data_IF_274873714139
#
_entry.id   IF_274873714139
#
_cell.length_a   1.000
_cell.length_b   1.000
_cell.length_c   1.000
_cell.angle_alpha   90.00
_cell.angle_beta   90.00
_cell.angle_gamma   90.00
#
_symmetry.space_group_name_H-M   'P 1'
#
loop_
_entity.id
_entity.type
_entity.pdbx_description
1 polymer ?
#
# COMPACT_ATOMS: atom_id res chain seq x y z
N UNK A 1 -46.88 -2.41 15.20
CA UNK A 1 -46.89 -1.41 16.11
C UNK A 1 -45.22 -0.46 16.00
N UNK A 2 -45.76 0.77 16.12
CA UNK A 2 -44.78 1.97 16.64
C UNK A 2 -43.88 2.08 17.48
N UNK A 3 -42.58 2.30 17.79
CA UNK A 3 -41.92 2.46 18.68
C UNK A 3 -40.58 2.84 18.05
N UNK A 4 -40.53 4.65 18.23
CA UNK A 4 -39.60 5.45 17.97
C UNK A 4 -39.23 5.34 19.27
N UNK A 5 -37.29 5.47 19.21
CA UNK A 5 -36.95 6.37 20.54
C UNK A 5 -35.86 7.07 19.76
N UNK A 6 -35.74 8.06 20.75
CA UNK A 6 -34.86 9.53 20.42
C UNK A 6 -34.36 10.60 21.21
N UNK A 7 -32.74 10.10 21.37
CA UNK A 7 -31.88 11.26 22.23
C UNK A 7 -30.66 10.69 21.61
N UNK A 8 -29.36 11.87 22.22
CA UNK A 8 -29.35 12.94 22.08
C UNK A 8 -28.68 13.64 23.35
N UNK A 9 -27.28 13.52 22.70
CA UNK A 9 -25.97 14.33 23.36
C UNK A 9 -25.22 14.99 22.82
N UNK A 10 -25.34 16.16 22.69
CA UNK A 10 -24.54 17.40 23.43
C UNK A 10 -23.07 17.78 23.20
N UNK A 11 -22.24 18.22 22.51
CA UNK A 11 -21.30 18.43 22.28
C UNK A 11 -20.53 19.32 22.86
N UNK A 12 -19.45 18.81 23.88
CA UNK A 12 -18.33 19.64 24.60
C UNK A 12 -17.25 20.13 24.32
N UNK A 13 -17.29 21.71 24.08
CA UNK A 13 -16.59 22.37 23.19
C UNK A 13 -15.30 22.62 24.52
N UNK A 14 -14.00 22.34 24.23
CA UNK A 14 -12.89 22.50 25.27
C UNK A 14 -11.96 22.71 24.44
N UNK A 15 -11.36 24.05 24.29
CA UNK A 15 -10.16 24.80 23.71
C UNK A 15 -9.15 24.86 25.07
N UNK A 16 -8.19 24.46 25.00
CA UNK A 16 -6.84 24.72 25.87
C UNK A 16 -5.79 25.19 25.03
N UNK A 17 -5.04 26.63 25.90
CA UNK A 17 -4.37 27.09 25.22
C UNK A 17 -2.75 26.95 26.17
N UNK A 18 -1.78 26.13 25.64
CA UNK A 18 -0.82 25.98 26.55
C UNK A 18 0.18 26.45 25.52
N UNK A 19 0.82 27.77 26.33
CA UNK A 19 2.24 28.16 25.64
C UNK A 19 3.29 27.64 26.91
N UNK A 20 4.64 27.09 26.09
CA UNK A 20 5.74 26.58 26.98
C UNK A 20 6.89 27.16 26.36
N UNK A 21 7.71 27.61 27.43
CA UNK A 21 8.91 28.46 27.35
C UNK A 21 10.05 27.18 26.76
N UNK A 22 10.90 27.64 25.79
CA UNK A 22 12.04 27.11 25.38
C UNK A 22 13.15 27.47 26.57
N UNK A 23 13.89 26.22 27.17
CA UNK A 23 14.46 26.14 28.19
C UNK A 23 15.84 25.33 28.45
N UNK A 24 16.47 25.76 28.92
CA UNK A 24 17.91 25.56 29.41
C UNK A 24 18.90 24.08 29.36
N UNK A 25 19.22 23.42 27.95
CA UNK A 25 20.10 22.37 28.45
C UNK A 25 20.83 22.15 26.81
N UNK A 26 22.11 22.57 27.11
CA UNK A 26 23.13 21.44 26.10
C UNK A 26 24.53 21.07 26.74
N UNK A 27 24.20 19.30 26.94
CA UNK A 27 25.58 18.71 27.02
C UNK A 27 26.45 18.76 26.12
N UNK A 28 27.95 19.08 26.71
CA UNK A 28 28.99 18.57 25.49
C UNK A 28 29.47 16.93 25.89
N UNK A 29 28.89 16.24 24.58
CA UNK A 29 30.08 14.93 24.51
C UNK A 29 30.91 14.62 24.71
N UNK A 30 31.96 13.61 24.97
CA UNK A 30 32.75 13.43 24.80
C UNK A 30 32.97 12.66 23.20
N UNK A 31 34.27 12.56 22.63
CA UNK A 31 33.81 12.01 20.83
C UNK A 31 34.61 10.35 21.66
N UNK A 32 33.65 9.40 20.94
CA UNK A 32 34.04 8.09 21.34
C UNK A 32 34.37 7.73 19.64
N UNK A 33 35.54 6.81 20.51
CA UNK A 33 36.19 6.14 19.29
C UNK A 33 35.35 5.02 18.08
N UNK A 34 36.25 4.70 17.02
CA UNK A 34 35.49 3.84 15.96
C UNK A 34 34.91 2.59 16.20
N UNK A 35 33.67 2.83 16.58
CA UNK A 35 32.91 1.63 16.99
C UNK A 35 32.64 0.58 15.38
N UNK A 36 33.30 -0.39 15.84
CA UNK A 36 33.84 -1.83 15.15
C UNK A 36 32.12 -2.19 14.42
N UNK A 37 31.84 -2.50 13.47
CA UNK A 37 30.45 -2.72 12.48
C UNK A 37 29.73 -3.97 13.51
N UNK A 38 29.18 -3.17 13.75
CA UNK A 38 27.99 -4.02 14.62
C UNK A 38 27.16 -4.82 13.62
N UNK A 39 27.86 -6.13 13.71
CA UNK A 39 26.94 -7.35 12.87
C UNK A 39 25.63 -7.65 13.03
N UNK A 40 24.14 -6.78 13.24
CA UNK A 40 23.04 -7.01 13.31
C UNK A 40 22.93 -8.27 13.17
N UNK A 41 22.08 -8.70 14.35
CA UNK A 41 22.19 -10.39 14.91
C UNK A 41 21.54 -10.60 13.27
N UNK A 42 22.04 -11.80 12.58
CA UNK A 42 21.46 -12.10 11.22
C UNK A 42 20.53 -13.47 11.67
N UNK A 43 19.06 -13.07 11.23
CA UNK A 43 18.53 -13.83 11.59
C UNK A 43 18.73 -15.33 11.29
N UNK A 44 19.16 -16.09 12.34
CA UNK A 44 19.87 -17.24 11.97
C UNK A 44 18.49 -18.68 12.13
N UNK A 45 18.00 -18.58 10.38
CA UNK A 45 16.91 -19.60 10.14
C UNK A 45 17.44 -21.01 10.96
N UNK A 46 16.70 -21.81 11.31
CA UNK A 46 17.20 -22.68 11.69
C UNK A 46 17.06 -23.86 10.55
N UNK A 47 17.86 -24.77 11.29
CA UNK A 47 18.79 -25.47 10.32
C UNK A 47 18.08 -26.46 9.07
N UNK A 48 16.93 -27.35 9.54
CA UNK A 48 15.91 -27.54 8.60
C UNK A 48 15.80 -26.33 7.34
N UNK A 49 15.25 -25.10 7.91
CA UNK A 49 14.48 -24.02 7.45
C UNK A 49 15.24 -23.23 6.48
N UNK A 50 16.77 -23.28 6.71
CA UNK A 50 17.95 -22.78 6.19
C UNK A 50 18.27 -23.79 5.05
N UNK A 51 18.16 -25.16 5.27
CA UNK A 51 18.42 -25.96 3.91
C UNK A 51 17.46 -25.76 3.05
N UNK A 52 15.87 -25.73 3.35
CA UNK A 52 14.80 -24.95 2.49
C UNK A 52 15.16 -23.97 1.89
N UNK A 53 15.42 -23.21 2.67
CA UNK A 53 15.39 -21.66 1.88
C UNK A 53 16.81 -21.63 0.81
N UNK A 54 18.21 -22.35 1.26
CA UNK A 54 18.95 -22.70 0.33
C UNK A 54 18.94 -23.65 -1.03
N UNK A 55 18.26 -24.90 -0.82
CA UNK A 55 17.28 -25.10 -2.12
C UNK A 55 16.32 -24.23 -2.88
N UNK A 56 16.43 -23.42 -2.44
CA UNK A 56 14.80 -22.43 -3.13
C UNK A 56 13.70 -23.42 -3.79
N UNK A 57 13.37 -23.53 -2.78
CA UNK A 57 11.86 -24.69 -2.81
C UNK A 57 10.38 -24.32 -1.93
N UNK A 58 10.11 -23.52 -2.37
CA UNK A 58 8.58 -22.81 -1.61
C UNK A 58 8.29 -23.73 -0.78
N UNK A 59 7.45 -25.24 -1.53
CA UNK A 59 6.82 -26.20 -0.60
C UNK A 59 8.08 -26.55 0.65
N UNK A 60 9.49 -26.92 0.18
CA UNK A 60 9.70 -27.31 1.07
C UNK A 60 9.85 -26.31 2.71
N UNK A 61 10.25 -25.19 2.16
CA UNK A 61 10.10 -23.77 2.86
C UNK A 61 8.62 -23.83 4.10
N UNK A 62 7.56 -24.14 3.37
CA UNK A 62 6.10 -24.35 3.93
C UNK A 62 5.98 -25.82 4.85
N UNK A 63 6.86 -26.57 4.33
CA UNK A 63 6.90 -28.28 5.13
C UNK A 63 7.63 -27.74 6.37
N UNK A 64 8.95 -26.99 6.57
CA UNK A 64 10.18 -27.03 7.33
C UNK A 64 9.09 -26.00 8.53
N UNK A 65 8.62 -25.07 7.60
CA UNK A 65 7.42 -24.17 9.05
C UNK A 65 7.00 -24.98 9.90
N UNK A 66 5.93 -25.99 9.65
CA UNK A 66 4.58 -26.62 9.33
C UNK A 66 5.63 -27.44 10.82
N UNK A 67 6.79 -28.37 10.55
CA UNK A 67 7.37 -29.24 11.26
C UNK A 67 7.87 -28.62 12.19
N UNK A 68 8.31 -27.55 12.29
CA UNK A 68 8.99 -26.48 13.28
C UNK A 68 8.72 -25.81 13.83
N UNK A 69 6.88 -25.01 13.41
CA UNK A 69 6.08 -24.78 14.52
C UNK A 69 5.19 -26.03 15.56
N UNK A 70 5.48 -26.94 15.13
CA UNK A 70 4.73 -28.81 15.77
C UNK A 70 3.12 -28.02 15.83
N UNK A 71 2.36 -27.55 15.23
CA UNK A 71 1.22 -27.06 15.09
C UNK A 71 1.38 -25.64 15.50
N UNK A 72 2.19 -24.98 16.42
CA UNK A 72 1.28 -23.67 17.35
C UNK A 72 1.29 -22.36 16.28
N UNK A 73 0.46 -22.06 16.14
CA UNK A 73 0.66 -20.92 15.66
C UNK A 73 1.10 -19.81 15.44
N UNK A 74 1.40 -18.98 16.91
CA UNK A 74 2.16 -18.14 17.22
C UNK A 74 4.01 -18.84 16.36
N UNK A 75 4.39 -19.53 16.90
CA UNK A 75 5.44 -20.05 16.23
C UNK A 75 5.78 -19.90 14.56
N UNK A 76 4.75 -20.50 14.06
CA UNK A 76 4.65 -20.46 12.39
C UNK A 76 4.64 -18.98 12.04
N UNK A 77 4.18 -17.99 12.87
CA UNK A 77 4.15 -16.68 12.44
C UNK A 77 6.01 -16.06 12.61
N UNK A 78 6.29 -16.72 13.68
CA UNK A 78 8.00 -16.45 14.00
C UNK A 78 8.64 -16.82 12.92
N UNK A 79 8.20 -18.20 12.55
CA UNK A 79 9.10 -18.83 11.47
C UNK A 79 9.18 -18.22 10.14
N UNK A 80 7.59 -18.06 9.80
CA UNK A 80 7.50 -16.86 8.67
C UNK A 80 7.84 -15.67 8.65
N UNK A 81 8.19 -14.42 9.77
CA UNK A 81 8.38 -13.52 9.30
C UNK A 81 10.18 -13.81 10.20
N UNK A 82 10.86 -15.03 9.96
CA UNK A 82 12.55 -14.68 9.72
C UNK A 82 12.37 -15.11 8.21
N UNK A 83 11.51 -16.09 7.71
CA UNK A 83 11.92 -16.41 6.22
C UNK A 83 11.73 -15.44 5.25
N UNK A 84 10.51 -14.13 5.81
CA UNK A 84 10.83 -12.89 4.83
C UNK A 84 12.30 -11.90 5.22
N UNK A 85 12.33 -12.38 6.41
CA UNK A 85 13.62 -11.10 6.68
C UNK A 85 15.22 -11.83 6.31
N UNK A 86 15.09 -13.17 5.94
CA UNK A 86 16.03 -14.01 5.17
C UNK A 86 15.81 -13.49 3.57
N UNK A 87 14.55 -13.56 3.28
CA UNK A 87 14.30 -13.69 1.69
C UNK A 87 14.62 -11.95 1.50
N UNK A 88 14.12 -10.58 1.89
CA UNK A 88 14.16 -9.36 1.91
C UNK A 88 16.11 -9.56 1.49
N UNK A 89 16.84 -10.25 2.41
CA UNK A 89 17.84 -10.04 2.61
C UNK A 89 18.91 -10.34 1.15
N UNK A 90 18.21 -11.66 0.67
CA UNK A 90 18.68 -12.60 -0.38
C UNK A 90 18.44 -11.58 -1.30
N UNK A 91 17.59 -10.61 -1.69
CA UNK A 91 16.69 -9.95 -3.04
C UNK A 91 17.50 -9.73 -3.73
N UNK A 92 18.61 -9.05 -3.06
CA UNK A 92 19.96 -8.03 -4.26
C UNK A 92 20.85 -9.52 -5.00
N UNK A 93 20.97 -10.62 -4.14
CA UNK A 93 21.96 -11.44 -5.17
C UNK A 93 20.80 -12.62 -5.64
N UNK A 94 19.81 -13.22 -5.21
CA UNK A 94 19.12 -14.19 -5.36
C UNK A 94 17.63 -13.56 -5.76
N UNK A 95 16.82 -12.86 -6.45
CA UNK A 95 15.38 -12.46 -6.51
C UNK A 95 14.67 -13.86 -6.48
N UNK A 96 14.74 -14.95 -7.37
CA UNK A 96 14.12 -15.82 -7.22
C UNK A 96 13.37 -16.68 -6.37
N UNK A 97 15.04 -16.72 -5.11
CA UNK A 97 14.78 -17.61 -3.88
C UNK A 97 14.10 -16.34 -3.23
N UNK A 98 14.61 -14.99 -2.89
CA UNK A 98 13.47 -14.31 -2.60
C UNK A 98 12.15 -14.11 -2.74
N UNK A 99 11.70 -14.28 -3.55
CA UNK A 99 10.22 -14.62 -3.97
C UNK A 99 9.61 -15.68 -3.29
N UNK A 100 10.22 -16.98 -3.80
CA UNK A 100 9.73 -18.05 -3.51
C UNK A 100 9.59 -18.31 -1.74
N UNK A 101 10.46 -18.24 -1.12
CA UNK A 101 10.85 -17.64 0.56
C UNK A 101 9.71 -16.46 0.95
N UNK A 102 9.36 -15.81 0.00
CA UNK A 102 7.79 -14.81 0.47
C UNK A 102 6.71 -16.12 0.34
N UNK A 103 6.35 -16.79 -0.99
CA UNK A 103 5.60 -16.83 -1.11
C UNK A 103 5.43 -18.48 -0.16
N UNK A 104 6.38 -18.85 0.65
CA UNK A 104 6.37 -20.19 1.56
C UNK A 104 5.86 -19.53 3.09
N UNK A 105 6.09 -18.26 2.80
CA UNK A 105 6.10 -17.28 4.38
C UNK A 105 4.13 -16.59 4.67
N UNK A 106 3.80 -16.39 3.12
CA UNK A 106 2.74 -15.94 2.78
C UNK A 106 1.60 -16.69 3.20
N UNK A 107 1.80 -18.16 2.61
CA UNK A 107 0.80 -19.30 2.56
C UNK A 107 0.89 -19.86 4.15
N UNK A 108 2.21 -19.99 4.47
CA UNK A 108 2.17 -20.21 6.48
C UNK A 108 1.19 -19.47 7.23
N UNK A 109 1.12 -17.75 6.86
CA UNK A 109 0.11 -16.94 7.93
C UNK A 109 -1.51 -17.28 7.56
N UNK A 110 -1.46 -17.57 6.34
CA UNK A 110 -2.55 -17.62 5.96
C UNK A 110 -3.66 -19.06 6.33
N UNK A 111 -3.50 -19.54 7.34
CA UNK A 111 -3.46 -20.57 8.17
C UNK A 111 -4.87 -20.07 9.06
N UNK A 112 -5.77 -20.26 9.49
CA UNK A 112 -6.60 -19.27 10.00
C UNK A 112 -6.46 -18.90 11.60
N UNK A 113 -5.91 -20.03 12.22
CA UNK A 113 -5.53 -20.26 13.26
C UNK A 113 -4.17 -19.05 13.82
N UNK A 114 -3.31 -18.89 12.73
CA UNK A 114 -2.24 -17.83 13.07
C UNK A 114 -2.83 -16.48 12.57
N UNK A 115 -3.93 -15.81 11.73
CA UNK A 115 -4.19 -14.91 11.51
C UNK A 115 -5.43 -14.85 12.94
N UNK A 116 -6.35 -15.53 13.81
CA UNK A 116 -6.52 -15.16 14.95
C UNK A 116 -5.85 -15.02 16.36
N UNK A 117 -4.40 -15.85 16.19
CA UNK A 117 -3.73 -15.67 17.19
C UNK A 117 -2.32 -14.58 17.18
N UNK A 118 -1.83 -14.42 15.90
CA UNK A 118 -0.98 -13.78 16.03
C UNK A 118 -0.94 -12.66 14.14
N UNK A 119 -1.91 -11.59 14.13
CA UNK A 119 -2.17 -10.57 13.75
C UNK A 119 -1.34 -9.83 13.01
N UNK A 120 -0.36 -9.21 14.41
CA UNK A 120 0.99 -7.98 14.05
C UNK A 120 1.76 -8.99 13.39
N UNK A 121 2.22 -10.10 13.43
CA UNK A 121 2.74 -10.95 12.79
C UNK A 121 2.86 -11.54 11.10
N UNK A 122 1.40 -11.40 11.07
CA UNK A 122 1.03 -11.97 9.70
C UNK A 122 1.16 -10.40 9.27
N UNK A 123 0.50 -8.86 9.54
CA UNK A 123 0.98 -7.96 9.22
C UNK A 123 2.39 -7.45 8.29
N UNK A 124 3.54 -7.78 9.59
CA UNK A 124 4.75 -7.75 9.12
C UNK A 124 5.43 -8.77 8.30
N UNK A 125 4.51 -10.24 8.30
CA UNK A 125 5.00 -10.99 6.75
C UNK A 125 4.35 -10.81 5.32
N UNK A 126 3.45 -9.98 5.45
CA UNK A 126 2.64 -9.18 4.78
C UNK A 126 3.21 -8.18 3.86
N UNK A 127 3.99 -7.11 4.91
CA UNK A 127 4.49 -5.97 4.19
C UNK A 127 5.75 -6.54 4.08
N UNK A 128 6.70 -7.39 4.62
CA UNK A 128 8.15 -7.50 3.60
C UNK A 128 7.82 -8.45 2.30
N UNK A 129 6.73 -9.18 2.48
CA UNK A 129 6.14 -10.02 1.19
C UNK A 129 6.09 -8.89 0.34
N UNK A 130 5.30 -8.25 0.51
CA UNK A 130 4.88 -6.73 -0.36
C UNK A 130 6.52 -6.16 -0.87
N UNK A 131 7.13 -5.72 -0.13
CA UNK A 131 8.28 -5.20 -0.43
C UNK A 131 9.33 -6.10 -1.70
N UNK A 132 9.60 -7.21 -1.45
CA UNK A 132 9.77 -8.53 -2.22
C UNK A 132 8.86 -8.41 -3.36
N UNK A 133 7.88 -8.62 -4.08
CA UNK A 133 6.94 -8.72 -4.97
C UNK A 133 7.01 -7.83 -5.63
N UNK A 134 6.70 -6.41 -5.35
CA UNK A 134 7.06 -5.03 -5.93
C UNK A 134 8.75 -4.68 -6.41
N UNK A 135 9.76 -5.33 -6.00
CA UNK A 135 11.02 -5.40 -6.40
C UNK A 135 11.10 -5.29 -7.60
N UNK A 136 12.09 -4.49 -8.70
CA UNK A 136 12.52 -4.24 -9.86
C UNK A 136 12.93 -5.47 -10.29
N UNK A 137 13.66 -6.35 -8.91
CA UNK A 137 14.29 -7.21 -9.47
C UNK A 137 13.41 -8.71 -9.52
N UNK A 138 12.47 -9.05 -8.84
CA UNK A 138 11.84 -9.71 -8.87
C UNK A 138 10.70 -9.76 -9.85
N UNK A 139 10.02 -8.67 -10.27
CA UNK A 139 9.31 -8.37 -11.44
C UNK A 139 9.92 -8.69 -12.74
N UNK A 140 11.47 -8.69 -12.49
CA UNK A 140 11.79 -9.35 -14.30
C UNK A 140 12.21 -10.88 -14.06
N UNK A 141 12.41 -11.04 -13.09
CA UNK A 141 13.24 -12.73 -12.87
C UNK A 141 11.76 -13.45 -12.66
N UNK A 142 10.62 -13.34 -12.22
CA UNK A 142 9.50 -14.18 -11.57
C UNK A 142 7.94 -13.29 -11.76
N UNK A 143 7.76 -12.77 -12.91
CA UNK A 143 6.43 -11.58 -13.18
C UNK A 143 4.94 -12.77 -12.42
N UNK A 144 4.84 -13.95 -12.89
CA UNK A 144 4.10 -14.88 -12.81
C UNK A 144 3.95 -15.23 -11.17
N UNK A 145 5.14 -14.95 -10.64
CA UNK A 145 5.51 -15.73 -8.99
C UNK A 145 5.08 -14.42 -8.22
N UNK A 146 5.15 -13.73 -8.73
CA UNK A 146 5.19 -12.18 -8.13
C UNK A 146 3.81 -11.26 -8.00
N UNK A 147 3.26 -11.88 -9.07
CA UNK A 147 1.53 -11.90 -9.30
C UNK A 147 0.84 -12.63 -8.30
N UNK A 148 1.46 -13.92 -8.17
CA UNK A 148 0.84 -15.25 -7.53
C UNK A 148 0.91 -14.43 -5.89
N UNK A 149 1.94 -14.36 -5.65
CA UNK A 149 2.54 -13.59 -4.46
C UNK A 149 1.32 -12.48 -3.64
N UNK A 150 0.81 -11.94 -4.44
CA UNK A 150 0.33 -9.98 -4.26
C UNK A 150 -0.81 -10.84 -4.31
N UNK A 151 -1.62 -11.62 -5.07
CA UNK A 151 -2.49 -12.32 -4.90
C UNK A 151 -2.95 -13.27 -3.67
N UNK A 152 -2.62 -14.10 -2.86
CA UNK A 152 -2.57 -14.58 -2.31
C UNK A 152 -2.18 -13.26 -0.91
N UNK A 153 -1.41 -12.42 -1.14
CA UNK A 153 -1.29 -11.39 0.09
C UNK A 153 -2.33 -10.67 0.31
N UNK A 154 -2.85 -10.05 -1.26
CA UNK A 154 -4.58 -9.38 -0.69
C UNK A 154 -5.34 -10.40 0.00
N UNK A 155 -5.24 -11.71 -0.55
CA UNK A 155 -6.42 -12.59 -0.14
C UNK A 155 -6.37 -12.21 1.38
N UNK A 156 -5.12 -13.04 1.99
CA UNK A 156 -5.03 -12.36 3.66
C UNK A 156 -5.38 -11.29 4.20
N UNK A 157 -4.69 -10.13 3.62
CA UNK A 157 -4.98 -8.89 3.99
C UNK A 157 -6.71 -8.12 4.19
N UNK A 158 -7.29 -8.64 3.02
CA UNK A 158 -8.77 -8.29 3.35
C UNK A 158 -9.49 -9.37 4.54
N UNK A 159 -8.99 -10.72 5.33
CA UNK A 159 -9.39 -11.61 6.07
C UNK A 159 -8.80 -10.79 7.57
N UNK A 160 -7.74 -9.72 7.26
CA UNK A 160 -7.21 -9.12 8.94
C UNK A 160 -8.71 -7.83 9.06
N UNK A 161 -9.02 -7.81 8.74
CA UNK A 161 -10.26 -6.11 8.52
C UNK A 161 -9.10 -4.83 8.91
N UNK A 162 -8.04 -5.10 9.09
CA UNK A 162 -6.91 -4.05 8.69
C UNK A 162 -7.55 -3.41 7.95
N UNK A 163 -8.33 -1.96 7.36
CA UNK A 163 -7.87 -1.20 6.60
C UNK A 163 -6.89 -0.34 5.74
N UNK A 164 -6.32 -0.42 6.55
CA UNK A 164 -4.87 0.32 6.51
C UNK A 164 -3.95 -0.46 5.88
N UNK A 165 -4.07 -1.50 5.90
CA UNK A 165 -2.77 -2.98 5.62
C UNK A 165 -3.93 -2.87 4.14
N UNK A 166 -4.82 -3.64 3.74
CA UNK A 166 -5.46 -3.94 2.79
C UNK A 166 -5.75 -2.31 1.48
N UNK A 167 -5.80 -1.32 2.05
CA UNK A 167 -5.29 -0.24 1.20
C UNK A 167 -3.58 -0.17 0.38
N UNK A 168 -2.30 -0.09 1.81
CA UNK A 168 -1.13 -0.26 1.22
C UNK A 168 -1.18 -1.74 0.37
N UNK A 169 -1.22 -3.24 0.82
CA UNK A 169 -1.14 -4.17 -0.41
C UNK A 169 -1.88 -3.80 -1.26
N UNK A 170 -3.02 -3.15 -1.75
CA UNK A 170 -3.77 -3.12 -2.52
C UNK A 170 -2.74 -2.24 -3.68
N UNK A 171 -2.65 -1.21 -3.52
CA UNK A 171 -1.68 -0.25 -4.01
C UNK A 171 -0.29 -0.98 -4.75
N UNK A 172 0.25 -1.92 -3.90
CA UNK A 172 0.98 -2.34 -3.78
C UNK A 172 1.04 -3.78 -4.88
N UNK A 173 0.11 -4.18 -4.77
CA UNK A 173 -0.77 -4.86 -6.05
C UNK A 173 -0.58 -4.70 -7.46
N UNK A 174 -1.28 -3.48 -7.36
CA UNK A 174 -1.58 -2.68 -8.50
C UNK A 174 -0.17 -2.12 -9.50
N UNK A 175 1.03 -2.01 -8.48
CA UNK A 175 2.41 -1.93 -9.42
C UNK A 175 2.45 -3.13 -10.15
N UNK A 176 2.18 -4.07 -9.48
CA UNK A 176 2.64 -5.50 -9.92
C UNK A 176 1.99 -6.10 -11.01
N UNK A 177 0.33 -5.60 -10.91
CA UNK A 177 -0.12 -5.47 -12.37
C UNK A 177 -0.30 -4.99 -13.17
N UNK A 178 0.14 -3.40 -13.19
CA UNK A 178 0.72 -2.66 -14.12
C UNK A 178 2.38 -3.36 -14.79
N UNK A 179 2.92 -4.16 -13.87
CA UNK A 179 4.20 -4.99 -14.28
C UNK A 179 3.89 -6.09 -15.47
N UNK A 180 3.17 -7.17 -15.13
CA UNK A 180 2.43 -8.18 -15.22
C UNK A 180 1.90 -7.76 -16.85
N UNK A 181 1.13 -6.47 -17.05
CA UNK A 181 0.00 -6.36 -17.98
C UNK A 181 0.87 -6.65 -19.62
N UNK A 182 1.83 -6.42 -19.86
CA UNK A 182 2.66 -6.81 -20.76
C UNK A 182 2.71 -7.83 -21.51
N UNK A 183 3.27 -9.18 -20.38
CA UNK A 183 3.79 -10.01 -20.40
C UNK A 183 2.42 -11.71 -20.12
N UNK A 184 1.94 -10.67 -19.40
CA UNK A 184 0.27 -11.64 -19.18
C UNK A 184 -1.03 -10.69 -18.40
N UNK A 185 -1.77 -9.94 -19.50
CA UNK A 185 -2.44 -9.49 -19.33
C UNK A 185 -4.01 -9.81 -18.50
N UNK A 186 -4.10 -11.06 -18.60
CA UNK A 186 -4.79 -11.63 -17.72
C UNK A 186 -4.58 -11.54 -16.31
N UNK A 187 -3.48 -12.47 -16.07
CA UNK A 187 -2.92 -12.32 -14.37
C UNK A 187 -3.02 -11.03 -14.42
N UNK A 188 -2.60 -9.76 -14.92
CA UNK A 188 -2.85 -8.42 -14.52
C UNK A 188 -3.89 -7.44 -14.13
N UNK A 189 -5.31 -8.37 -15.11
CA UNK A 189 -6.60 -7.79 -14.99
C UNK A 189 -7.69 -8.65 -13.96
N UNK A 190 -6.89 -9.96 -13.45
CA UNK A 190 -7.08 -10.70 -12.13
C UNK A 190 -6.93 -10.17 -10.98
N UNK A 191 -5.85 -10.01 -10.68
CA UNK A 191 -4.73 -8.91 -9.70
C UNK A 191 -5.22 -7.77 -9.29
N UNK A 192 -5.74 -6.89 -10.20
CA UNK A 192 -6.34 -5.67 -10.62
C UNK A 192 -7.67 -5.49 -10.10
N UNK A 193 -8.62 -6.48 -10.58
CA UNK A 193 -9.98 -6.97 -10.23
C UNK A 193 -9.61 -6.98 -8.81
N UNK A 194 -9.35 -7.85 -8.39
CA UNK A 194 -8.85 -8.09 -6.85
C UNK A 194 -8.76 -6.89 -5.75
N UNK A 195 -7.51 -6.02 -6.16
CA UNK A 195 -7.24 -5.08 -5.15
C UNK A 195 -8.44 -3.97 -5.40
N UNK A 196 -8.98 -3.80 -6.78
CA UNK A 196 -10.15 -2.59 -6.76
C UNK A 196 -11.21 -3.50 -5.57
N UNK A 197 -11.49 -4.15 -5.85
CA UNK A 197 -12.82 -4.90 -4.91
C UNK A 197 -12.48 -4.89 -3.29
N UNK A 198 -11.33 -5.48 -3.36
CA UNK A 198 -10.99 -4.87 -1.59
C UNK A 198 -11.16 -3.60 -1.46
N UNK A 199 -10.65 -2.26 -1.86
CA UNK A 199 -11.10 -1.36 -2.08
C UNK A 199 -12.16 -0.67 -1.85
N UNK A 200 -13.14 -1.14 -3.07
CA UNK A 200 -14.48 -0.74 -3.35
C UNK A 200 -15.38 -1.39 -2.32
N UNK A 201 -15.38 -2.39 -2.06
CA UNK A 201 -16.06 -3.15 -0.49
C UNK A 201 -16.08 -2.92 0.44
N UNK A 202 -14.93 -1.90 1.05
CA UNK A 202 -14.71 -1.66 1.89
C UNK A 202 -14.82 0.19 2.60
N UNK A 203 -16.13 0.33 2.56
CA UNK A 203 -15.85 1.73 3.45
C UNK A 203 -14.96 2.28 4.50
N UNK A 204 -14.72 1.47 4.83
CA UNK A 204 -13.43 1.69 6.04
C UNK A 204 -12.22 2.50 5.17
N UNK A 205 -11.85 1.11 4.64
CA UNK A 205 -10.45 1.58 3.24
C UNK A 205 -11.01 3.02 2.85
N UNK A 206 -11.94 3.15 2.15
CA UNK A 206 -12.28 4.26 1.90
C UNK A 206 -11.95 5.79 2.62
N UNK A 207 -12.53 5.66 3.76
CA UNK A 207 -12.43 6.22 4.95
C UNK A 207 -11.07 7.46 5.79
N UNK A 208 -10.33 5.72 6.13
CA UNK A 208 -9.27 5.49 6.71
C UNK A 208 -7.89 5.92 5.57
N UNK A 209 -8.52 5.57 4.29
CA UNK A 209 -7.23 5.61 2.90
C UNK A 209 -7.65 6.23 1.84
N UNK A 210 -8.31 7.24 1.77
CA UNK A 210 -9.02 7.94 0.31
C UNK A 210 -7.66 7.46 -0.77
N UNK A 211 -6.75 8.56 -0.08
CA UNK A 211 -5.50 8.88 -1.45
C UNK A 211 -5.07 7.20 -1.79
N UNK A 212 -4.44 6.53 -0.99
CA UNK A 212 -4.33 5.06 -1.69
C UNK A 212 -5.86 4.23 -2.67
N UNK A 213 -6.73 4.44 -2.13
CA UNK A 213 -8.52 3.95 -2.62
C UNK A 213 -8.10 4.48 -4.69
N UNK A 214 -7.35 6.37 -4.68
CA UNK A 214 -7.46 7.26 -5.25
C UNK A 214 -6.58 6.62 -6.62
N UNK A 215 -5.18 6.03 -5.72
CA UNK A 215 -4.24 5.63 -6.53
C UNK A 215 -4.32 4.33 -7.11
N UNK A 216 -5.22 3.05 -6.38
CA UNK A 216 -5.78 2.02 -6.79
C UNK A 216 -6.75 2.12 -8.25
N UNK A 217 -7.47 3.39 -7.76
CA UNK A 217 -8.73 3.39 -8.77
C UNK A 217 -8.01 3.91 -10.19
N UNK A 218 -6.83 4.99 -10.44
CA UNK A 218 -6.06 5.22 -11.01
C UNK A 218 -4.97 4.44 -11.93
N UNK A 219 -4.75 3.29 -11.15
CA UNK A 219 -3.87 2.26 -11.95
C UNK A 219 -4.92 1.74 -12.60
N UNK A 220 -6.07 1.09 -11.88
CA UNK A 220 -6.94 0.31 -12.69
C UNK A 220 -7.52 0.93 -14.06
N UNK A 221 -7.92 2.15 -13.87
CA UNK A 221 -8.20 2.78 -15.04
C UNK A 221 -7.24 2.77 -16.11
N UNK A 222 -5.81 3.01 -15.98
CA UNK A 222 -4.89 2.36 -16.54
C UNK A 222 -5.05 1.09 -17.30
N UNK A 223 -4.71 0.30 -16.72
CA UNK A 223 -5.12 -1.50 -17.00
C UNK A 223 -6.56 -1.45 -17.68
N UNK A 224 -7.78 -1.38 -17.80
CA UNK A 224 -9.07 -1.11 -18.40
C UNK A 224 -8.96 -0.40 -19.56
N UNK A 225 -8.27 0.60 -19.59
CA UNK A 225 -7.98 0.99 -21.18
C UNK A 225 -6.84 0.56 -22.18
N UNK A 226 -6.45 -0.61 -21.93
CA UNK A 226 -5.31 -1.73 -22.45
C UNK A 226 -5.99 -2.29 -23.27
N UNK A 227 -5.74 -2.47 -25.01
CA UNK A 227 -6.52 -3.33 -25.74
C UNK A 227 -6.13 -4.71 -25.25
N UNK A 228 -5.04 -4.99 -25.17
CA UNK A 228 -4.62 -6.00 -24.52
C UNK A 228 -5.39 -6.49 -23.39
N UNK A 229 -5.81 -5.65 -22.48
CA UNK A 229 -6.48 -6.66 -20.94
C UNK A 229 -8.45 -6.93 -21.50
N UNK A 230 -8.20 -5.77 -22.34
CA UNK A 230 -9.76 -5.51 -22.83
C UNK A 230 -10.29 -6.98 -23.77
N UNK A 231 -8.63 -6.87 -24.81
CA UNK A 231 -9.17 -8.42 -25.27
C UNK A 231 -9.18 -9.66 -24.74
N UNK A 232 -8.65 -9.72 -24.09
CA UNK A 232 -8.10 -11.11 -23.00
C UNK A 232 -8.95 -11.46 -21.67
N UNK A 233 -10.04 -10.43 -21.14
CA UNK A 233 -10.70 -10.68 -20.14
C UNK A 233 -12.17 -9.41 -20.46
N UNK A 234 -12.32 -9.36 -21.22
CA UNK A 234 -13.85 -7.91 -21.34
C UNK A 234 -14.18 -8.16 -20.22
N UNK A 235 -15.30 -9.48 -19.57
CA UNK A 235 -15.93 -9.03 -18.55
C UNK A 235 -15.19 -9.15 -17.66
N UNK A 236 -14.14 -9.33 -16.93
CA UNK A 236 -13.54 -8.62 -15.83
C UNK A 236 -13.21 -7.31 -15.94
N UNK A 237 -12.62 -7.04 -16.94
CA UNK A 237 -12.12 -5.02 -17.55
C UNK A 237 -13.44 -4.98 -17.33
N UNK A 238 -15.00 -5.11 -17.72
CA UNK A 238 -16.14 -4.51 -17.58
C UNK A 238 -17.02 -4.57 -16.15
N UNK A 239 -15.91 -5.80 -15.47
CA UNK A 239 -16.52 -5.65 -13.74
C UNK A 239 -15.66 -4.81 -13.13
N UNK A 240 -14.64 -4.21 -13.36
CA UNK A 240 -13.10 -3.36 -12.58
C UNK A 240 -13.76 -2.45 -12.97
N UNK A 241 -14.30 -1.65 -14.17
CA UNK A 241 -14.61 0.09 -14.66
C UNK A 241 -16.05 0.05 -14.13
N UNK A 242 -17.02 -0.60 -13.52
CA UNK A 242 -18.12 -0.25 -12.81
C UNK A 242 -17.64 -0.03 -11.55
N UNK A 243 -17.06 -1.22 -10.91
CA UNK A 243 -15.70 -0.68 -9.55
C UNK A 243 -15.26 0.21 -9.79
N UNK A 244 -14.64 0.54 -10.45
CA UNK A 244 -13.62 2.18 -10.36
C UNK A 244 -14.45 3.00 -10.16
N UNK A 245 -15.59 3.30 -11.37
CA UNK A 245 -16.45 4.37 -11.40
C UNK A 245 -17.22 4.49 -10.07
N UNK A 246 -17.84 3.68 -9.06
CA UNK A 246 -18.32 3.73 -7.81
C UNK A 246 -17.02 4.25 -6.46
N UNK A 247 -16.21 3.19 -6.85
CA UNK A 247 -15.17 3.79 -5.70
C UNK A 247 -14.77 5.46 -5.95
N UNK A 248 -14.66 6.08 -7.13
CA UNK A 248 -14.30 7.63 -7.42
C UNK A 248 -15.71 8.64 -7.41
N UNK A 249 -16.75 8.20 -7.08
CA UNK A 249 -17.73 8.93 -6.97
C UNK A 249 -18.08 9.05 -5.70
N UNK A 250 -17.18 8.02 -4.89
CA UNK A 250 -17.52 8.12 -3.37
C UNK A 250 -17.02 9.63 -2.99
N UNK A 251 -17.45 10.30 -2.02
CA UNK A 251 -17.28 11.91 -1.82
C UNK A 251 -15.63 12.12 -1.23
N UNK A 252 -15.33 11.21 -0.19
CA UNK A 252 -14.07 10.86 0.48
C UNK A 252 -12.83 10.92 -0.16
N UNK A 253 -12.93 9.89 -1.24
CA UNK A 253 -12.09 9.64 -2.25
C UNK A 253 -12.05 10.29 -3.22
N UNK A 254 -12.82 10.82 -3.87
CA UNK A 254 -13.09 12.16 -4.85
C UNK A 254 -12.39 13.40 -4.41
N UNK A 255 -12.57 13.86 -2.93
CA UNK A 255 -12.17 14.65 -2.13
C UNK A 255 -10.41 14.82 -2.26
N UNK A 256 -9.85 13.50 -2.49
CA UNK A 256 -8.77 13.15 -2.61
C UNK A 256 -7.59 13.28 -3.64
N UNK A 257 -8.50 14.01 -4.53
CA UNK A 257 -8.24 14.34 -6.04
C UNK A 257 -9.36 14.33 -7.13
N UNK A 258 -10.03 15.82 -7.15
CA UNK A 258 -11.27 15.64 -8.23
C UNK A 258 -10.83 15.63 -9.65
N UNK A 259 -10.11 15.97 -10.21
CA UNK A 259 -8.84 15.64 -11.40
C UNK A 259 -8.73 14.16 -11.64
N UNK A 260 -8.25 13.36 -11.31
CA UNK A 260 -7.95 11.90 -11.21
C UNK A 260 -9.45 11.45 -11.27
N UNK A 261 -10.33 11.89 -10.25
CA UNK A 261 -11.77 10.83 -10.23
C UNK A 261 -12.59 11.11 -11.62
N UNK A 262 -12.08 12.54 -12.19
CA UNK A 262 -12.91 12.75 -13.49
C UNK A 262 -12.12 12.08 -14.46
N UNK A 263 -10.49 12.18 -14.45
CA UNK A 263 -10.09 11.24 -15.26
C UNK A 263 -10.38 9.57 -15.10
N UNK A 264 -10.77 9.14 -14.23
CA UNK A 264 -10.84 8.05 -13.97
C UNK A 264 -12.59 7.37 -14.84
N UNK A 265 -13.09 8.43 -14.39
CA UNK A 265 -14.26 7.85 -14.75
C UNK A 265 -14.41 8.08 -16.23
N UNK A 266 -13.66 9.29 -16.98
CA UNK A 266 -13.90 9.37 -18.46
C UNK A 266 -13.04 7.70 -19.67
N UNK A 267 -11.82 7.85 -18.27
CA UNK A 267 -10.92 5.88 -18.76
C UNK A 267 -12.34 5.25 -18.58
N UNK A 268 -13.05 5.11 -17.18
CA UNK A 268 -14.23 4.23 -17.43
C UNK A 268 -14.83 3.77 -18.21
N UNK A 269 -15.95 5.46 -18.71
CA UNK A 269 -16.57 5.29 -20.03
C UNK A 269 -16.31 5.08 -21.33
N UNK A 270 -14.84 5.35 -21.36
CA UNK A 270 -13.75 5.15 -22.46
C UNK A 270 -13.61 3.59 -22.82
N UNK A 271 -13.69 3.03 -21.94
CA UNK A 271 -13.48 1.28 -21.92
C UNK A 271 -14.43 0.64 -22.10
N UNK A 272 -15.47 1.28 -21.19
CA UNK A 272 -17.28 0.89 -21.13
C UNK A 272 -17.75 0.81 -22.98
N UNK A 273 -17.06 1.80 -23.68
CA UNK A 273 -17.52 1.60 -25.06
C UNK A 273 -16.88 1.18 -26.01
N UNK A 274 -15.73 0.24 -25.51
CA UNK A 274 -14.94 -0.48 -26.45
C UNK A 274 -16.00 -1.47 -27.00
N UNK A 275 -15.81 -2.06 -28.12
CA UNK A 275 -16.38 -3.01 -28.95
C UNK A 275 -16.31 -4.47 -28.27
N UNK A 276 -14.70 -4.73 -27.42
CA UNK A 276 -15.01 -5.93 -27.08
C UNK A 276 -15.80 -5.70 -25.57
N UNK A 277 -15.83 -4.73 -24.92
CA UNK A 277 -16.48 -4.91 -23.29
C UNK A 277 -18.27 -4.64 -24.03
N UNK A 278 -18.64 -4.05 -24.56
CA UNK A 278 -19.92 -4.03 -25.22
C UNK A 278 -20.35 -5.46 -25.70
N UNK A 279 -19.63 -5.76 -26.93
CA UNK A 279 -19.95 -7.47 -26.96
C UNK A 279 -20.04 -8.66 -25.70
N UNK A 280 -19.07 -8.71 -24.77
CA UNK A 280 -19.23 -9.43 -23.67
C UNK A 280 -20.16 -8.64 -22.53
N UNK A 281 -20.77 -8.11 -22.12
CA UNK A 281 -21.31 -7.22 -21.28
C UNK A 281 -22.12 -5.73 -21.40
N UNK A 282 -23.26 -5.93 -22.19
CA UNK A 282 -24.02 -4.93 -22.66
C UNK A 282 -24.69 -4.38 -21.52
N UNK A 283 -24.55 -4.12 -20.54
CA UNK A 283 -24.97 -3.36 -19.02
C UNK A 283 -23.85 -2.77 -18.57
N UNK A 284 -22.78 -2.84 -19.41
CA UNK A 284 -21.40 -2.03 -18.31
C UNK A 284 -21.80 -0.88 -18.28
N UNK A 285 -21.58 -0.32 -19.93
CA UNK A 285 -22.07 1.04 -20.42
C UNK A 285 -23.14 1.46 -19.35
N UNK A 286 -24.64 1.45 -19.55
CA UNK A 286 -25.23 1.59 -19.29
C UNK A 286 -24.90 1.74 -17.38
N UNK A 287 -24.30 0.97 -16.95
CA UNK A 287 -23.63 1.39 -15.42
C UNK A 287 -23.11 2.23 -14.89
N UNK A 288 -21.84 2.20 -15.75
CA UNK A 288 -21.03 3.53 -15.80
C UNK A 288 -21.77 5.29 -15.69
N UNK A 289 -22.58 5.18 -17.33
CA UNK A 289 -23.34 5.98 -17.44
C UNK A 289 -24.07 6.44 -16.11
N UNK A 290 -24.40 5.42 -15.85
CA UNK A 290 -25.93 5.58 -14.38
C UNK A 290 -24.54 6.27 -13.17
N UNK A 291 -23.48 5.78 -13.27
CA UNK A 291 -22.51 6.31 -11.65
C UNK A 291 -21.87 7.75 -12.00
N UNK A 292 -21.99 7.83 -13.07
CA UNK A 292 -21.39 9.44 -13.55
C UNK A 292 -22.59 10.45 -13.98
N UNK A 293 -23.82 9.97 -14.06
CA UNK A 293 -25.22 10.67 -13.61
C UNK A 293 -25.17 11.26 -12.45
N UNK A 294 -24.80 10.10 -11.19
CA UNK A 294 -25.20 10.14 -10.00
C UNK A 294 -24.14 11.06 -9.88
N UNK A 295 -22.62 11.36 -10.11
CA UNK A 295 -21.89 12.02 -9.48
C UNK A 295 -22.23 13.16 -10.33
N UNK A 296 -22.29 13.61 -11.18
CA UNK A 296 -22.87 14.60 -11.66
C UNK A 296 -23.93 16.02 -10.51
N UNK A 297 -24.96 15.07 -10.39
CA UNK A 297 -25.99 14.83 -9.50
C UNK A 297 -25.55 15.75 -8.03
N UNK A 298 -24.44 14.58 -7.51
CA UNK A 298 -24.36 14.70 -6.50
C UNK A 298 -23.50 16.26 -5.70
N UNK A 299 -24.36 16.70 -5.15
CA UNK A 299 -23.84 18.37 -4.21
C UNK A 299 -22.81 18.00 -3.49
N UNK A 300 -22.38 17.14 -3.40
CA UNK A 300 -20.88 17.36 -2.27
C UNK A 300 -19.62 17.19 -3.07
N UNK A 301 -20.32 16.90 -4.36
CA UNK A 301 -18.92 16.40 -5.41
C UNK A 301 -18.76 17.59 -5.62
N UNK A 302 -19.83 18.59 -6.28
CA UNK A 302 -19.70 19.91 -7.38
C UNK A 302 -20.27 20.90 -6.02
N UNK A 303 -19.66 20.68 -4.81
CA UNK A 303 -18.87 21.80 -3.43
C UNK A 303 -17.48 21.82 -3.73
N UNK A 304 -16.87 20.15 -3.97
CA UNK A 304 -15.62 20.18 -3.91
C UNK A 304 -14.68 20.53 -5.11
N UNK A 305 -15.58 20.55 -6.71
CA UNK A 305 -15.13 20.51 -7.66
C UNK A 305 -16.75 21.40 -8.39
N UNK A 306 -16.47 22.63 -8.78
CA UNK A 306 -17.54 23.61 -9.30
C UNK A 306 -17.88 23.01 -10.94
N UNK A 307 -16.65 22.74 -11.28
CA UNK A 307 -16.87 21.94 -12.92
C UNK A 307 -16.92 20.74 -12.81
N UNK A 308 -17.74 20.20 -11.94
CA UNK A 308 -17.79 18.77 -12.13
C UNK A 308 -19.04 18.06 -12.33
N UNK A 309 -19.79 18.99 -12.43
CA UNK A 309 -21.28 18.56 -13.68
C UNK A 309 -21.23 18.90 -14.91
N UNK A 310 -20.41 19.87 -15.56
CA UNK A 310 -19.74 20.19 -17.01
C UNK A 310 -18.84 18.98 -17.21
N UNK A 311 -17.93 18.88 -16.29
CA UNK A 311 -16.81 17.67 -16.54
C UNK A 311 -17.49 16.44 -17.20
N UNK A 312 -18.69 15.91 -16.11
CA UNK A 312 -19.54 14.78 -16.55
C UNK A 312 -20.55 14.73 -17.70
N UNK A 313 -20.98 15.88 -17.92
CA UNK A 313 -21.57 15.60 -19.36
C UNK A 313 -20.73 16.00 -20.49
N UNK A 314 -19.35 16.61 -20.81
CA UNK A 314 -18.56 16.53 -21.59
C UNK A 314 -17.87 14.93 -21.64
N UNK A 315 -17.83 14.55 -20.46
CA UNK A 315 -17.71 12.53 -20.50
C UNK A 315 -19.01 11.60 -21.28
N UNK A 316 -19.92 12.19 -21.04
CA UNK A 316 -20.91 11.79 -21.26
C UNK A 316 -21.21 12.02 -23.17
N UNK A 317 -21.20 13.16 -23.23
CA UNK A 317 -21.13 13.81 -24.68
C UNK A 317 -19.87 12.84 -25.58
N UNK A 318 -19.24 12.09 -25.02
CA UNK A 318 -18.04 11.50 -25.61
C UNK A 318 -17.06 12.65 -25.99
N UNK A 319 -17.30 13.86 -25.70
CA UNK A 319 -16.27 14.87 -25.40
C UNK A 319 -15.68 15.07 -24.55
N UNK A 320 -14.49 13.64 -24.62
CA UNK A 320 -13.59 13.60 -23.61
C UNK A 320 -12.40 14.68 -23.82
N UNK A 321 -12.17 15.40 -22.39
CA UNK A 321 -11.24 16.63 -22.74
C UNK A 321 -10.10 15.99 -22.68
N UNK A 322 -9.60 16.79 -24.21
CA UNK A 322 -8.18 15.87 -24.60
C UNK A 322 -7.16 16.81 -23.40
N UNK A 323 -6.69 15.82 -22.95
CA UNK A 323 -6.09 16.20 -21.70
C UNK A 323 -5.37 17.31 -21.30
N UNK A 324 -6.11 18.10 -20.64
CA UNK A 324 -5.63 19.85 -19.97
C UNK A 324 -3.73 19.44 -19.18
N UNK A 325 -3.51 18.97 -19.73
CA UNK A 325 -1.72 19.55 -18.95
C UNK A 325 -1.84 20.73 -18.29
N UNK A 326 -2.30 21.31 -17.15
CA UNK A 326 -2.52 21.94 -16.56
C UNK A 326 -0.97 22.92 -16.74
N UNK A 327 -1.03 24.10 -17.69
CA UNK A 327 0.35 24.84 -18.21
C UNK A 327 0.70 25.03 -16.51
N UNK A 328 2.19 24.49 -16.65
CA UNK A 328 3.02 24.68 -15.85
C UNK A 328 3.45 25.51 -15.75
N UNK A 329 3.01 26.29 -14.52
CA UNK A 329 3.32 27.69 -13.91
C UNK A 329 4.72 27.99 -13.78
N UNK A 330 5.87 28.08 -15.25
CA UNK A 330 7.01 27.84 -15.02
C UNK A 330 7.71 29.03 -14.12
N UNK A 331 8.04 29.59 -13.05
CA UNK A 331 8.38 30.44 -12.23
C UNK A 331 10.09 30.22 -12.45
N UNK A 332 10.52 30.53 -12.96
CA UNK A 332 11.95 30.14 -14.07
C UNK A 332 12.69 30.15 -13.60
N UNK A 333 12.75 29.21 -12.43
CA UNK A 333 14.03 28.77 -11.48
C UNK A 333 15.60 27.47 -11.85
N UNK A 334 16.36 27.55 -12.08
CA UNK A 334 17.49 26.89 -12.79
C UNK A 334 17.49 26.18 -11.61
N UNK A 335 17.45 25.12 -11.07
CA UNK A 335 17.44 24.15 -9.99
C UNK A 335 17.90 23.43 -10.70
N UNK A 336 19.40 22.97 -10.16
CA UNK A 336 20.09 22.22 -10.63
C UNK A 336 20.01 20.13 -10.21
N UNK A 337 19.87 19.47 -10.68
CA UNK A 337 19.98 18.47 -10.81
C UNK A 337 20.23 17.33 -9.29
N UNK A 338 19.88 17.61 -8.53
CA UNK A 338 19.89 16.51 -7.76
C UNK A 338 19.04 15.44 -7.33
N UNK A 339 19.55 14.28 -7.38
CA UNK A 339 18.94 13.26 -6.87
C UNK A 339 17.71 13.06 -5.93
N UNK A 340 16.49 13.03 -6.59
CA UNK A 340 15.28 12.97 -5.60
C UNK A 340 15.36 11.91 -4.27
N UNK A 341 15.77 12.14 -3.08
CA UNK A 341 15.89 11.11 -1.84
C UNK A 341 13.88 10.80 -1.67
N UNK A 342 13.63 9.38 -1.77
CA UNK A 342 12.56 9.48 -1.28
C UNK A 342 12.04 9.68 0.00
N UNK A 343 11.54 10.76 0.41
CA UNK A 343 11.06 10.47 1.79
C UNK A 343 10.29 9.48 2.45
N UNK A 344 10.50 8.90 2.52
CA UNK A 344 9.44 7.89 2.89
C UNK A 344 9.09 8.46 4.88
N UNK A 345 8.15 8.97 5.18
CA UNK A 345 7.63 9.43 6.24
C UNK A 345 7.32 8.56 7.29
N UNK A 346 8.62 7.92 8.10
CA UNK A 346 8.70 6.93 9.11
C UNK A 346 7.90 8.34 10.62
N UNK A 347 6.93 7.86 11.15
CA UNK A 347 6.52 8.58 12.31
C UNK A 347 7.07 8.05 13.05
N UNK A 348 8.87 8.35 13.79
CA UNK A 348 9.22 8.01 14.44
C UNK A 348 9.15 9.14 16.02
N UNK A 349 8.34 8.86 16.49
CA UNK A 349 7.79 9.24 17.71
C UNK A 349 9.08 9.47 19.09
N UNK A 350 9.65 10.58 18.29
CA UNK A 350 10.77 11.31 19.14
C UNK A 350 10.89 11.89 20.26
N UNK A 351 10.85 11.86 21.70
CA UNK A 351 10.62 12.84 22.61
C UNK A 351 12.03 13.58 22.56
N UNK A 352 11.30 14.92 21.84
CA UNK A 352 12.13 16.07 21.96
C UNK A 352 12.82 16.97 23.06
N UNK A 353 13.88 17.56 23.49
CA UNK A 353 13.99 18.13 25.04
C UNK A 353 15.21 19.17 24.13
N UNK A 354 14.66 20.27 25.43
CA UNK A 354 15.38 21.45 24.78
C UNK A 354 16.93 21.75 26.39
N UNK A 355 17.86 22.55 25.58
CA UNK A 355 18.75 23.43 24.65
C UNK A 355 19.33 24.71 25.07
N UNK A 356 20.53 24.77 25.26
CA UNK A 356 21.30 25.73 26.19
C UNK A 356 22.25 26.07 27.55
N UNK A 357 22.40 26.44 28.17
CA UNK A 357 23.72 26.95 28.80
C UNK A 357 23.62 26.92 30.50
N UNK A 358 25.31 26.61 31.24
CA UNK A 358 25.82 27.52 32.26
C UNK A 358 25.77 27.10 33.60
N UNK A 359 26.66 26.32 34.07
CA UNK A 359 27.48 27.31 35.29
C UNK A 359 28.38 26.38 36.05
N UNK A 360 29.94 26.83 36.09
CA UNK A 360 30.71 26.69 37.08
C UNK A 360 31.80 25.35 37.23
N UNK A 361 32.80 26.24 37.47
CA UNK A 361 34.56 25.09 38.19
C UNK A 361 33.86 24.51 39.63
N UNK A 362 34.74 23.06 39.95
CA UNK A 362 35.91 23.40 40.22
C UNK A 362 36.96 22.15 40.14
N UNK A 363 38.40 22.92 39.80
CA UNK A 363 39.60 22.02 40.76
C UNK A 363 39.63 20.88 41.85
N UNK A 364 40.34 19.68 41.56
CA UNK A 364 41.01 19.47 42.29
C UNK A 364 41.97 17.96 42.37
N UNK A 365 43.37 17.75 42.08
CA UNK A 365 44.15 16.96 42.44
C UNK A 365 44.23 15.95 42.42
N UNK A 366 45.42 15.11 41.92
CA UNK A 366 45.67 13.74 41.79
C UNK A 366 45.86 12.93 42.77
N UNK A 367 45.73 11.53 42.85
CA UNK A 367 46.76 10.34 43.18
C UNK A 367 46.92 9.81 41.95
N UNK A 368 48.28 8.99 42.25
CA UNK A 368 48.98 8.10 41.95
C UNK A 368 49.11 6.44 42.57
N UNK A 369 48.99 5.52 42.22
CA UNK A 369 48.83 4.26 42.49
C UNK A 369 49.24 3.26 41.07
N UNK A 370 50.26 2.83 41.39
CA UNK A 370 51.11 1.31 40.32
C UNK A 370 51.53 -0.11 41.78
N UNK A 371 51.03 -0.98 41.03
CA UNK A 371 51.54 -2.20 41.71
C UNK A 371 51.55 -2.97 40.73
N UNK A 372 52.44 -4.25 40.63
CA UNK A 372 52.59 -5.03 40.10
C UNK A 372 51.85 -6.32 40.00
#
# INVERSE_FOLDING_TARGET
>A
MKTSFYTGTKSGLRAALLLTALALTIPVVPALAQQGAQQTPGATLPPALRAAFVSGNAQQMSAAINTLSGGNPERAAALASQVVVAAEASLATNPQVAIQAAAAAVESVRATPVLTSSPQQTENVLTRAARIYVSPAVQRTAPQLAASVASSSMTIASQTGNSTLIANMAVQSMVVAESVLATNPAAAVQLAGQATRSVGSSAAVQQTAPQQSMSVATSAARIIVNPGAQRVAPEAVAAMTVSITSVVSNPTVYQSSPTAAVQVMANAFAASNSAAITASSPGTTVAVTQAINNASANTTLNNVNTSNASQMNEILAKNVPAQQTAPQTGTGGTVANTPQQNTTTTTTTTTQQAQDPQVADPVRDTSTASAS
#
